data_IF_884490897822
#
_entry.id   IF_884490897822
#
_cell.length_a   1.000
_cell.length_b   1.000
_cell.length_c   1.000
_cell.angle_alpha   90.00
_cell.angle_beta   90.00
_cell.angle_gamma   90.00
#
_symmetry.space_group_name_H-M   'P 1'
#
loop_
_entity.id
_entity.type
_entity.pdbx_description
1 polymer ?
2 non-polymer ?
3 non-polymer ?
4 water ?
#
# COMPACT_ATOMS: atom_id res chain seq x y z
N UNK A 1 0.42 3.25 19.45
CA UNK A 1 0.41 2.03 18.66
C UNK A 1 -0.79 1.15 18.93
N UNK A 2 -1.18 0.40 17.91
CA UNK A 2 -2.33 -0.48 18.02
C UNK A 2 -1.94 -1.89 17.60
N UNK A 3 -2.44 -2.87 18.33
CA UNK A 3 -2.15 -4.25 17.99
C UNK A 3 -3.13 -4.87 17.00
N UNK A 4 -2.59 -5.78 16.20
CA UNK A 4 -3.37 -6.43 15.17
C UNK A 4 -2.81 -7.83 15.07
N UNK A 5 -3.67 -8.82 14.81
CA UNK A 5 -3.20 -10.19 14.61
C UNK A 5 -3.09 -10.51 13.12
N UNK A 6 -2.01 -11.18 12.75
CA UNK A 6 -1.83 -11.61 11.39
C UNK A 6 -2.78 -12.77 11.09
N UNK A 7 -3.53 -12.64 10.01
CA UNK A 7 -4.51 -13.65 9.64
C UNK A 7 -3.94 -14.57 8.56
N UNK A 8 -2.85 -14.14 7.91
CA UNK A 8 -2.17 -14.99 6.94
C UNK A 8 -0.67 -14.74 7.03
N UNK A 9 0.10 -15.73 6.59
CA UNK A 9 1.53 -15.59 6.42
C UNK A 9 1.76 -14.55 5.37
N UNK A 10 2.71 -13.64 5.61
CA UNK A 10 3.11 -12.67 4.61
C UNK A 10 4.62 -12.61 4.51
N UNK A 11 5.13 -12.80 3.31
CA UNK A 11 6.55 -12.69 3.03
C UNK A 11 6.89 -11.38 2.30
N UNK A 12 7.73 -10.55 2.92
CA UNK A 12 8.20 -9.31 2.32
C UNK A 12 8.93 -9.60 1.02
N UNK A 13 8.67 -8.79 -0.01
CA UNK A 13 9.34 -8.96 -1.30
C UNK A 13 10.00 -7.66 -1.72
N UNK A 14 9.98 -6.68 -0.83
CA UNK A 14 10.76 -5.48 -1.04
C UNK A 14 11.42 -5.23 0.29
N UNK A 15 12.54 -4.52 0.27
CA UNK A 15 13.29 -4.27 1.51
C UNK A 15 12.56 -3.49 2.59
N UNK A 16 11.52 -2.77 2.23
CA UNK A 16 10.83 -1.92 3.19
C UNK A 16 9.58 -2.60 3.73
N UNK A 17 9.40 -3.86 3.40
CA UNK A 17 8.24 -4.61 3.88
C UNK A 17 8.65 -5.49 5.06
N UNK A 18 7.67 -5.80 5.91
CA UNK A 18 7.84 -6.60 7.12
C UNK A 18 7.14 -7.97 7.00
N UNK A 19 7.91 -9.06 6.97
CA UNK A 19 7.36 -10.41 6.95
C UNK A 19 6.72 -10.74 8.29
N UNK A 20 5.75 -11.65 8.26
CA UNK A 20 5.12 -12.16 9.48
C UNK A 20 4.37 -13.46 9.20
N UNK A 21 3.99 -14.15 10.27
CA UNK A 21 3.27 -15.41 10.18
C UNK A 21 1.86 -15.29 10.74
N UNK A 22 0.97 -16.15 10.30
CA UNK A 22 -0.36 -16.17 10.88
C UNK A 22 -0.20 -16.35 12.40
N UNK A 23 -0.81 -15.46 13.17
CA UNK A 23 -0.76 -15.55 14.61
C UNK A 23 0.09 -14.47 15.24
N UNK A 24 1.02 -13.90 14.48
CA UNK A 24 1.91 -12.86 15.00
C UNK A 24 1.11 -11.64 15.41
N UNK A 25 1.51 -10.99 16.50
CA UNK A 25 0.90 -9.72 16.85
C UNK A 25 1.79 -8.59 16.39
N UNK A 26 1.29 -7.81 15.46
CA UNK A 26 2.02 -6.67 14.93
C UNK A 26 1.65 -5.40 15.69
N UNK A 27 2.58 -4.46 15.81
CA UNK A 27 2.19 -3.15 16.32
C UNK A 27 2.08 -2.21 15.13
N UNK A 28 0.85 -1.84 14.81
CA UNK A 28 0.58 -0.95 13.70
C UNK A 28 0.81 0.49 14.17
N UNK A 29 1.62 1.24 13.41
CA UNK A 29 2.07 2.56 13.84
C UNK A 29 1.19 3.74 13.35
N UNK A 30 0.52 3.58 12.21
CA UNK A 30 -0.28 4.66 11.61
C UNK A 30 -1.66 4.17 11.21
N UNK A 31 -2.38 3.62 12.18
CA UNK A 31 -3.67 3.00 11.94
C UNK A 31 -4.65 3.99 11.33
N UNK A 32 -4.42 5.28 11.60
CA UNK A 32 -5.30 6.34 11.13
C UNK A 32 -5.18 6.57 9.62
N UNK A 33 -4.10 6.06 9.03
CA UNK A 33 -3.90 6.09 7.58
C UNK A 33 -5.05 5.46 6.80
N UNK A 34 -5.27 6.00 5.61
CA UNK A 34 -6.31 5.53 4.71
C UNK A 34 -5.68 4.70 3.59
N UNK A 35 -4.38 4.41 3.72
CA UNK A 35 -3.68 3.62 2.71
C UNK A 35 -3.92 2.13 2.96
N UNK A 36 -3.61 1.31 1.96
CA UNK A 36 -3.76 -0.13 2.09
C UNK A 36 -2.50 -0.82 2.61
N UNK A 37 -1.47 -0.03 2.89
CA UNK A 37 -0.28 -0.52 3.58
C UNK A 37 -0.10 0.27 4.88
N UNK A 38 0.20 -0.44 5.97
CA UNK A 38 0.50 0.20 7.26
C UNK A 38 1.97 0.04 7.57
N UNK A 39 2.44 0.84 8.51
CA UNK A 39 3.78 0.70 9.03
C UNK A 39 3.63 -0.05 10.34
N UNK A 40 4.45 -1.08 10.53
CA UNK A 40 4.33 -1.93 11.72
C UNK A 40 5.68 -2.39 12.21
N UNK A 41 5.69 -2.89 13.44
CA UNK A 41 6.88 -3.45 14.06
C UNK A 41 6.57 -4.84 14.57
N UNK A 42 7.54 -5.74 14.46
CA UNK A 42 7.42 -7.07 15.02
C UNK A 42 8.80 -7.54 15.40
N UNK A 43 8.96 -7.97 16.66
CA UNK A 43 10.20 -8.54 17.19
C UNK A 43 11.45 -7.79 16.77
N UNK A 44 11.40 -6.47 16.93
CA UNK A 44 12.54 -5.63 16.66
C UNK A 44 12.75 -5.26 15.20
N UNK A 45 11.87 -5.71 14.31
CA UNK A 45 11.91 -5.30 12.92
C UNK A 45 10.72 -4.43 12.57
N UNK A 46 10.85 -3.62 11.51
CA UNK A 46 9.74 -2.79 11.07
C UNK A 46 9.69 -2.69 9.56
N UNK A 47 8.56 -2.23 9.05
CA UNK A 47 8.37 -2.13 7.62
C UNK A 47 6.90 -2.00 7.32
N UNK A 48 6.58 -2.05 6.04
CA UNK A 48 5.21 -1.98 5.57
C UNK A 48 4.54 -3.35 5.58
N UNK A 49 3.29 -3.37 6.01
CA UNK A 49 2.51 -4.59 6.01
C UNK A 49 1.19 -4.34 5.26
N UNK A 50 0.66 -5.38 4.59
CA UNK A 50 -0.62 -5.18 3.89
C UNK A 50 -1.78 -5.14 4.88
N UNK A 51 -2.66 -4.17 4.70
CA UNK A 51 -3.74 -3.90 5.64
C UNK A 51 -4.72 -5.07 5.72
N UNK A 52 -5.09 -5.61 4.57
CA UNK A 52 -6.06 -6.71 4.53
C UNK A 52 -5.55 -8.08 4.99
N UNK A 53 -4.31 -8.15 5.50
CA UNK A 53 -3.73 -9.39 6.01
C UNK A 53 -3.91 -9.52 7.51
N UNK A 54 -4.28 -8.41 8.15
CA UNK A 54 -4.35 -8.35 9.60
C UNK A 54 -5.77 -8.02 10.11
N UNK A 55 -6.01 -8.32 11.37
CA UNK A 55 -7.24 -7.96 12.05
C UNK A 55 -6.84 -7.13 13.28
N UNK A 56 -7.37 -5.92 13.40
CA UNK A 56 -7.04 -5.05 14.53
C UNK A 56 -7.55 -5.64 15.85
N UNK A 57 -6.76 -5.53 16.93
CA UNK A 57 -7.25 -5.99 18.23
C UNK A 57 -8.39 -5.09 18.66
N UNK A 58 -9.59 -5.67 18.90
CA UNK A 58 -10.71 -4.87 19.40
C UNK A 58 -10.64 -4.70 20.91
N UNK A 59 -11.61 -3.97 21.45
CA UNK A 59 -11.79 -3.86 22.88
C UNK A 59 -12.44 -5.16 23.37
N UNK A 60 -12.07 -5.64 24.58
CA UNK A 60 -12.59 -6.92 25.07
C UNK A 60 -14.08 -6.94 25.34
N UNK A 61 -14.78 -7.93 24.81
CA UNK A 61 -16.20 -8.13 25.09
C UNK A 61 -17.13 -7.82 23.94
N UNK B 1 -10.79 12.83 -12.94
CA UNK B 1 -10.76 12.44 -11.54
C UNK B 1 -11.41 11.10 -11.27
N UNK B 2 -10.60 10.11 -10.88
CA UNK B 2 -11.07 8.74 -10.66
C UNK B 2 -10.10 7.95 -9.77
N UNK B 3 -10.51 6.78 -9.29
CA UNK B 3 -9.63 5.94 -8.48
C UNK B 3 -9.28 4.63 -9.18
N UNK B 4 -8.14 4.06 -8.79
CA UNK B 4 -7.62 2.86 -9.40
C UNK B 4 -6.88 2.07 -8.32
N UNK B 5 -6.78 0.76 -8.50
CA UNK B 5 -6.01 -0.10 -7.60
C UNK B 5 -4.73 -0.56 -8.33
N UNK B 6 -3.59 -0.46 -7.66
CA UNK B 6 -2.35 -0.95 -8.26
C UNK B 6 -2.39 -2.48 -8.34
N UNK B 7 -2.10 -3.01 -9.54
CA UNK B 7 -1.98 -4.45 -9.77
C UNK B 7 -0.62 -4.97 -9.35
N UNK B 8 0.39 -4.13 -9.54
CA UNK B 8 1.78 -4.48 -9.24
C UNK B 8 2.48 -3.36 -8.47
N UNK B 9 3.66 -3.64 -7.91
CA UNK B 9 4.53 -2.56 -7.47
C UNK B 9 5.08 -1.89 -8.71
N UNK B 10 5.28 -0.58 -8.62
CA UNK B 10 5.97 0.14 -9.66
C UNK B 10 7.01 1.05 -9.02
N UNK B 11 8.28 0.87 -9.40
CA UNK B 11 9.33 1.79 -8.98
C UNK B 11 9.62 2.86 -10.05
N UNK B 12 9.32 4.12 -9.73
CA UNK B 12 9.61 5.25 -10.63
C UNK B 12 11.06 5.24 -11.12
N UNK B 13 11.25 5.56 -12.40
CA UNK B 13 12.60 5.68 -12.96
C UNK B 13 12.94 7.14 -13.28
N UNK B 14 11.96 8.03 -13.13
CA UNK B 14 12.14 9.45 -13.41
C UNK B 14 11.46 10.26 -12.31
N UNK B 15 11.89 11.50 -12.10
CA UNK B 15 11.33 12.31 -11.02
C UNK B 15 9.87 12.67 -11.24
N UNK B 16 9.44 12.56 -12.49
CA UNK B 16 8.06 12.83 -12.87
C UNK B 16 7.14 11.61 -12.72
N UNK B 17 7.73 10.47 -12.37
CA UNK B 17 6.97 9.25 -12.21
C UNK B 17 6.69 9.03 -10.72
N UNK B 18 5.60 8.35 -10.42
CA UNK B 18 5.18 8.10 -9.04
C UNK B 18 5.30 6.61 -8.68
N UNK B 19 6.09 6.29 -7.66
CA UNK B 19 6.20 4.90 -7.19
C UNK B 19 4.95 4.49 -6.41
N UNK B 20 4.64 3.20 -6.42
CA UNK B 20 3.53 2.64 -5.62
C UNK B 20 3.72 1.14 -5.38
N UNK B 21 2.95 0.58 -4.45
CA UNK B 21 3.04 -0.86 -4.20
C UNK B 21 1.77 -1.49 -4.71
N UNK B 22 1.85 -2.77 -5.06
CA UNK B 22 0.68 -3.60 -5.33
C UNK B 22 -0.41 -3.35 -4.30
N UNK B 23 -1.62 -3.12 -4.78
CA UNK B 23 -2.76 -3.00 -3.90
C UNK B 23 -2.99 -1.58 -3.44
N UNK B 24 -2.06 -0.67 -3.77
CA UNK B 24 -2.24 0.73 -3.42
C UNK B 24 -3.44 1.35 -4.12
N UNK B 25 -4.13 2.23 -3.40
CA UNK B 25 -5.21 3.02 -3.98
C UNK B 25 -4.66 4.35 -4.51
N UNK B 26 -4.82 4.58 -5.80
CA UNK B 26 -4.27 5.74 -6.48
C UNK B 26 -5.38 6.70 -6.92
N UNK B 27 -5.22 8.00 -6.67
CA UNK B 27 -6.18 8.94 -7.22
C UNK B 27 -5.70 9.34 -8.61
N UNK B 28 -6.47 8.96 -9.63
CA UNK B 28 -6.15 9.28 -11.02
C UNK B 28 -6.63 10.68 -11.41
N UNK B 29 -5.70 11.54 -11.81
CA UNK B 29 -6.00 12.93 -12.15
C UNK B 29 -6.50 13.16 -13.58
N UNK B 30 -5.99 12.36 -14.53
CA UNK B 30 -6.34 12.46 -15.94
C UNK B 30 -6.68 11.09 -16.49
N UNK B 31 -7.47 11.04 -17.56
CA UNK B 31 -7.47 9.87 -18.45
C UNK B 31 -6.91 10.33 -19.81
N UNK B 32 -6.63 11.63 -19.88
CA UNK B 32 -6.54 12.35 -21.15
C UNK B 32 -5.20 13.07 -21.41
N UNK B 33 -4.24 12.95 -20.49
CA UNK B 33 -2.93 13.61 -20.63
C UNK B 33 -1.89 12.78 -21.43
N UNK B 34 -1.65 11.54 -21.02
CA UNK B 34 -0.90 10.57 -21.84
C UNK B 34 -1.80 9.35 -22.11
N UNK B 35 -1.44 8.53 -23.10
CA UNK B 35 -2.29 7.41 -23.45
C UNK B 35 -1.90 6.12 -22.73
N UNK B 36 -0.60 5.87 -22.55
CA UNK B 36 -0.12 4.72 -21.77
C UNK B 36 0.18 5.01 -20.30
N UNK B 37 0.19 6.29 -19.93
CA UNK B 37 0.49 6.72 -18.57
C UNK B 37 -0.59 7.68 -18.11
N UNK B 38 -1.03 7.54 -16.86
CA UNK B 38 -1.90 8.53 -16.22
C UNK B 38 -1.07 9.43 -15.34
N UNK B 39 -1.65 10.55 -14.93
CA UNK B 39 -1.13 11.34 -13.84
C UNK B 39 -1.94 10.92 -12.60
N UNK B 40 -1.27 10.71 -11.46
CA UNK B 40 -1.98 10.30 -10.26
C UNK B 40 -1.34 10.84 -8.99
N UNK B 41 -2.08 10.74 -7.88
CA UNK B 41 -1.58 11.08 -6.55
C UNK B 41 -1.71 9.88 -5.62
N UNK B 42 -0.76 9.79 -4.72
CA UNK B 42 -0.74 8.76 -3.71
C UNK B 42 -0.06 9.37 -2.49
N UNK B 43 -0.82 9.51 -1.41
CA UNK B 43 -0.28 9.89 -0.11
C UNK B 43 0.50 11.20 -0.14
N UNK B 44 -0.04 12.21 -0.81
CA UNK B 44 0.62 13.50 -0.81
C UNK B 44 1.74 13.71 -1.82
N UNK B 45 1.98 12.70 -2.66
CA UNK B 45 2.98 12.80 -3.71
C UNK B 45 2.24 12.62 -5.06
N UNK B 46 2.82 13.07 -6.16
CA UNK B 46 2.16 12.91 -7.46
C UNK B 46 3.13 12.66 -8.62
N UNK B 47 2.60 12.19 -9.75
CA UNK B 47 3.45 11.82 -10.87
C UNK B 47 2.77 10.91 -11.85
N UNK B 48 3.50 10.54 -12.90
CA UNK B 48 2.97 9.62 -13.89
C UNK B 48 3.03 8.19 -13.40
N UNK B 49 2.01 7.42 -13.75
CA UNK B 49 1.97 5.99 -13.46
C UNK B 49 1.53 5.25 -14.71
N UNK B 50 2.00 4.01 -14.89
CA UNK B 50 1.68 3.32 -16.15
C UNK B 50 0.30 2.64 -16.09
N UNK B 51 -0.52 2.79 -17.13
CA UNK B 51 -1.88 2.24 -17.15
C UNK B 51 -1.95 0.72 -17.02
N UNK B 52 -0.97 0.03 -17.60
CA UNK B 52 -0.98 -1.44 -17.59
C UNK B 52 -0.58 -2.02 -16.22
N UNK B 53 -0.32 -1.14 -15.25
CA UNK B 53 0.07 -1.52 -13.90
C UNK B 53 -1.03 -1.24 -12.91
N UNK B 54 -2.12 -0.62 -13.37
CA UNK B 54 -3.26 -0.31 -12.50
C UNK B 54 -4.57 -0.91 -13.01
N UNK B 55 -5.57 -0.96 -12.14
CA UNK B 55 -6.87 -1.52 -12.45
C UNK B 55 -7.89 -0.47 -12.09
N UNK B 56 -8.52 0.17 -13.07
CA UNK B 56 -9.44 1.28 -12.79
C UNK B 56 -10.74 0.80 -12.15
N UNK B 57 -11.16 1.50 -11.10
CA UNK B 57 -12.42 1.20 -10.41
C UNK B 57 -13.58 2.00 -10.99
N UNK B 58 -14.62 1.30 -11.48
CA UNK B 58 -15.84 1.93 -11.99
C UNK B 58 -16.75 2.47 -10.88
X LIG C 1 7.04 4.66 -1.46
X LIG C 1 6.41 3.28 -1.31
X LIG C 1 5.75 3.02 -2.57
X LIG C 1 7.49 2.23 -1.12
X LIG C 1 5.41 3.25 -0.16
X LIG C 1 4.04 2.68 -0.53
X LIG C 1 3.51 2.04 0.61
X LIG C 1 3.09 3.78 -0.98
X LIG D 1 -5.26 -19.84 15.74
X LIG D 1 -4.63 -18.52 15.34
X LIG D 1 -4.87 -17.59 16.42
X LIG D 1 -3.12 -18.68 15.15
X LIG D 1 -5.28 -17.95 14.08
X LIG D 1 -5.54 -16.45 14.19
X LIG D 1 -5.03 -15.79 13.05
X LIG D 1 -7.02 -16.14 14.33
X LIG E 1 -0.21 -7.75 -1.03
X LIG E 1 -1.55 -7.47 -1.72
X LIG E 1 -1.46 -8.00 -3.08
X LIG E 1 -2.68 -8.28 -1.14
X LIG E 1 -1.81 -5.95 -1.76
X LIG E 1 -2.65 -5.27 -0.65
X LIG E 1 -2.71 -5.95 0.55
X LIG E 1 -2.15 -3.87 -0.29
X LIG F 1 -5.33 -14.92 1.28
X LIG F 1 -4.63 -13.57 1.17
X LIG F 1 -4.66 -12.94 2.46
X LIG F 1 -3.18 -13.73 0.79
X LIG F 1 -5.41 -12.63 0.24
X LIG F 1 -5.92 -11.46 1.08
X LIG F 1 -5.58 -10.23 0.48
X LIG F 1 -7.42 -11.54 1.31
X LIG G 1 -1.66 -8.12 23.58
X LIG G 1 -1.41 -9.05 22.41
X LIG G 1 -1.49 -10.43 22.84
X LIG G 1 -2.37 -8.78 21.27
X LIG G 1 -0.05 -8.82 21.80
X LIG G 1 1.11 -8.40 22.65
X LIG G 1 1.32 -9.32 23.70
X LIG G 1 2.32 -8.39 21.71
X LIG H 1 -9.02 -2.94 27.25
X LIG I 1 11.21 -8.81 7.62
X LIG J 1 8.53 -2.94 -4.31
X LIG J 1 8.28 -1.63 -3.56
X LIG J 1 7.61 -2.01 -2.35
X LIG J 1 9.61 -0.98 -3.16
X LIG J 1 7.29 -0.68 -4.24
X LIG J 1 7.71 0.24 -5.39
X LIG J 1 8.48 1.34 -4.93
X LIG J 1 8.46 -0.51 -6.49
X LIG K 1 11.75 7.05 -17.55
#
# INVERSE_FOLDING_TARGET
GSEAIAKYDFKATADDELSFKRGDILKVLNEESDQNWYKAELNGKDGFIPKNYIEMKPHPG
GSEAIAKYDFKATADDELSFKRGDILKVLNEESDQNWYKAELNGKDGFIPKNYIEMKPHPG
MPD C1 C2 O2 CM C3 C4 O4 C5
MPD C1 C2 O2 CM C3 C4 O4 C5
MPD C1 C2 O2 CM C3 C4 O4 C5
MPD C1 C2 O2 CM C3 C4 O4 C5
MPD C1 C2 O2 CM C3 C4 O4 C5
CL CL
CL CL
MPD C1 C2 O2 CM C3 C4 O4 C5
CL CL
#
